data_IF_724820792000
#
_entry.id   IF_724820792000
#
_cell.length_a   1.000
_cell.length_b   1.000
_cell.length_c   1.000
_cell.angle_alpha   90.00
_cell.angle_beta   90.00
_cell.angle_gamma   90.00
#
_symmetry.space_group_name_H-M   'P 1'
#
loop_
_entity.id
_entity.type
_entity.pdbx_description
1 polymer ?
#
# COMPACT_ATOMS: atom_id res chain seq x y z
N UNK A 1 -6.54 5.17 -1.32
CA UNK A 1 -5.74 4.30 -1.29
C UNK A 1 -5.28 4.77 0.21
N UNK A 2 -4.54 5.65 0.71
CA UNK A 2 -3.33 5.87 1.44
C UNK A 2 -4.51 6.43 2.85
N UNK A 3 -5.13 6.74 2.40
CA UNK A 3 -6.04 7.49 3.68
C UNK A 3 -6.64 6.37 4.29
N UNK A 4 -7.20 5.37 2.75
CA UNK A 4 -7.87 3.70 3.28
C UNK A 4 -7.40 3.23 4.29
N UNK A 5 -5.95 3.03 3.96
CA UNK A 5 -4.94 1.94 4.69
C UNK A 5 -4.59 2.52 5.94
N UNK A 6 -4.44 3.99 6.58
CA UNK A 6 -4.02 4.96 7.30
C UNK A 6 -5.55 4.52 8.71
N UNK A 7 -6.81 4.73 8.12
CA UNK A 7 -7.67 4.79 8.82
C UNK A 7 -8.40 3.14 9.32
N UNK A 8 -8.12 2.10 8.41
CA UNK A 8 -7.69 0.26 8.78
C UNK A 8 -6.76 0.78 9.94
N UNK A 9 -5.54 1.43 9.88
CA UNK A 9 -4.74 0.85 10.50
C UNK A 9 -4.85 1.05 12.34
N UNK A 10 -5.33 2.35 11.98
CA UNK A 10 -6.07 3.35 13.22
C UNK A 10 -7.21 2.41 14.20
N UNK A 11 -8.19 1.90 13.11
CA UNK A 11 -9.08 1.00 13.83
C UNK A 11 -8.62 0.16 14.46
N UNK A 12 -8.03 -0.72 13.72
CA UNK A 12 -7.04 -2.21 14.10
C UNK A 12 -6.45 -1.72 15.17
N UNK A 13 -5.98 -0.55 16.00
CA UNK A 13 -5.03 -0.04 16.74
C UNK A 13 -5.99 -0.21 18.15
N UNK A 14 -7.29 0.80 17.51
CA UNK A 14 -8.74 0.91 18.81
C UNK A 14 -9.41 -0.35 19.15
N UNK A 15 -9.08 -1.02 18.34
CA UNK A 15 -9.98 -2.27 18.27
C UNK A 15 -9.28 -3.40 19.38
N UNK A 16 -7.92 -3.46 19.36
CA UNK A 16 -6.88 -4.36 19.87
C UNK A 16 -6.71 -3.69 21.04
N UNK A 17 -7.24 -2.51 21.70
CA UNK A 17 -6.76 -1.61 22.60
C UNK A 17 -5.06 -1.13 23.57
N UNK A 18 -4.73 -1.54 22.03
CA UNK A 18 -3.36 -1.17 21.75
C UNK A 18 -3.33 0.62 22.77
N UNK A 19 -1.85 0.75 23.63
CA UNK A 19 -1.39 2.16 24.33
C UNK A 19 -0.75 2.84 22.77
N UNK A 20 -1.16 3.80 23.29
CA UNK A 20 -0.45 5.08 22.33
C UNK A 20 0.90 5.30 23.02
N UNK A 21 1.77 4.67 22.51
CA UNK A 21 3.33 5.45 22.77
C UNK A 21 3.87 5.69 21.88
N UNK A 22 5.26 6.06 21.47
CA UNK A 22 6.17 6.13 20.65
C UNK A 22 6.30 5.73 19.56
N UNK A 23 6.77 4.34 19.85
CA UNK A 23 6.91 3.02 19.11
C UNK A 23 5.07 2.63 18.38
N UNK A 24 4.11 2.88 18.93
CA UNK A 24 2.79 2.86 18.20
C UNK A 24 2.83 4.06 16.67
N UNK A 25 3.11 5.20 17.39
CA UNK A 25 2.96 6.53 16.31
C UNK A 25 4.34 6.61 15.25
N UNK A 26 5.49 5.74 15.81
CA UNK A 26 6.38 5.59 14.41
C UNK A 26 5.73 4.44 13.60
N UNK A 27 5.16 3.02 13.76
CA UNK A 27 4.36 2.00 13.11
C UNK A 27 3.36 2.75 12.31
N UNK A 28 3.02 3.43 12.61
CA UNK A 28 1.83 4.45 11.65
C UNK A 28 2.70 5.52 10.97
N UNK A 29 3.40 6.10 11.21
CA UNK A 29 4.03 6.94 9.91
C UNK A 29 5.34 5.85 9.21
N UNK A 30 5.78 5.06 9.77
CA UNK A 30 6.33 4.17 8.72
C UNK A 30 5.33 3.41 7.79
N UNK A 31 4.50 2.62 8.32
CA UNK A 31 3.28 2.26 7.31
C UNK A 31 2.87 3.51 6.24
N UNK A 32 2.66 4.45 6.71
CA UNK A 32 2.29 5.28 5.74
C UNK A 32 3.63 5.73 4.53
N UNK A 33 4.54 6.00 5.41
CA UNK A 33 5.55 6.15 4.07
C UNK A 33 6.01 4.72 3.33
N UNK A 34 6.11 3.50 3.72
CA UNK A 34 5.80 2.54 2.80
C UNK A 34 4.56 2.25 2.07
N UNK A 35 3.19 2.12 2.75
CA UNK A 35 2.60 2.20 1.11
C UNK A 35 2.56 3.31 0.43
N UNK A 36 2.68 4.21 0.83
CA UNK A 36 3.19 5.58 -0.50
C UNK A 36 4.44 4.76 -1.44
N UNK A 37 5.41 4.58 -0.68
CA UNK A 37 6.38 3.87 -1.36
C UNK A 37 5.92 2.98 -2.70
N UNK A 38 5.12 2.04 -2.51
CA UNK A 38 4.64 1.24 -2.46
C UNK A 38 3.85 1.65 -3.89
N UNK A 39 2.60 2.47 -3.97
CA UNK A 39 1.53 3.11 -4.38
C UNK A 39 2.71 3.99 -5.81
N UNK A 40 3.23 4.53 -5.34
CA UNK A 40 4.34 5.24 -6.02
C UNK A 40 5.22 4.49 -7.46
N UNK A 41 5.72 3.09 -7.31
CA UNK A 41 6.18 2.38 -7.89
C UNK A 41 4.85 1.86 -9.39
N UNK A 42 3.99 1.70 -8.53
CA UNK A 42 2.71 1.38 -9.46
C UNK A 42 2.10 2.23 -10.30
N UNK A 43 2.06 3.61 -9.95
CA UNK A 43 1.77 4.77 -10.53
C UNK A 43 3.27 5.16 -11.56
N UNK A 44 4.47 5.21 -11.18
CA UNK A 44 5.38 5.29 -12.28
C UNK A 44 5.36 4.28 -13.02
N UNK A 45 5.29 2.93 -13.33
CA UNK A 45 5.10 2.09 -14.41
C UNK A 45 4.28 2.32 -15.35
N UNK A 46 2.50 2.79 -14.56
CA UNK A 46 1.72 3.14 -15.11
C UNK A 46 2.23 4.12 -15.90
N UNK A 47 2.74 5.49 -15.99
CA UNK A 47 2.84 6.67 -16.59
C UNK A 47 4.27 6.31 -17.34
N UNK A 48 5.02 5.41 -17.22
CA UNK A 48 5.84 4.71 -18.06
C UNK A 48 5.29 3.78 -19.14
N UNK A 49 4.56 3.40 -19.10
CA UNK A 49 3.81 2.39 -20.03
C UNK A 49 3.00 3.58 -20.90
N UNK A 50 2.36 4.04 -20.29
CA UNK A 50 1.57 5.84 -20.89
C UNK A 50 2.20 6.36 -21.90
N UNK A 51 3.55 6.51 -21.59
CA UNK A 51 4.38 7.39 -22.36
C UNK A 51 4.80 6.42 -23.32
N UNK A 52 4.93 4.96 -23.64
CA UNK A 52 5.69 4.19 -24.54
C UNK A 52 4.39 3.33 -25.57
N UNK A 53 3.20 3.02 -25.20
CA UNK A 53 2.20 2.15 -25.51
C UNK A 53 1.24 3.11 -26.07
N UNK A 54 1.44 4.95 -25.49
CA UNK A 54 0.11 5.82 -25.66
C UNK A 54 -1.19 5.69 -24.70
N UNK A 55 -2.42 6.04 -25.15
CA UNK A 55 -2.82 6.24 -24.38
C UNK A 55 -4.38 5.49 -24.95
N UNK A 56 -4.31 4.81 -26.07
CA UNK A 56 -5.77 4.29 -26.68
C UNK A 56 -6.73 3.08 -25.82
N UNK A 57 -5.83 2.41 -24.91
CA UNK A 57 -6.28 1.57 -24.26
C UNK A 57 -5.54 1.57 -22.36
N UNK A 58 -6.49 2.18 -22.25
CA UNK A 58 -5.89 3.20 -20.50
C UNK A 58 -6.17 2.07 -19.72
N UNK A 59 -7.39 1.00 -19.44
CA UNK A 59 -7.54 -0.07 -19.18
C UNK A 59 -6.97 -0.70 -18.77
N UNK A 60 -6.29 -1.93 -19.83
CA UNK A 60 -5.97 -2.58 -20.60
C UNK A 60 -3.78 -2.29 -19.94
N UNK A 61 -3.62 -1.15 -19.97
CA UNK A 61 -1.98 -0.31 -20.31
C UNK A 61 -2.30 -0.07 -18.69
N UNK A 62 -3.40 0.01 -17.65
CA UNK A 62 -3.15 -0.17 -16.24
C UNK A 62 -2.87 -1.53 -15.86
N UNK A 63 -3.96 -2.49 -16.50
CA UNK A 63 -3.73 -3.81 -15.76
C UNK A 63 -2.45 -4.50 -16.28
N UNK A 64 -1.40 -3.91 -17.69
CA UNK A 64 -0.56 -4.48 -17.94
C UNK A 64 0.74 -3.87 -16.86
N UNK A 65 0.59 -2.69 -16.45
CA UNK A 65 1.42 -2.22 -15.75
C UNK A 65 1.70 -2.87 -14.12
N UNK A 66 1.01 -3.14 -13.72
CA UNK A 66 0.51 -3.66 -12.57
C UNK A 66 0.89 -5.33 -12.44
N UNK A 67 0.56 -5.97 -13.65
CA UNK A 67 0.80 -7.37 -13.70
C UNK A 67 2.45 -7.04 -13.56
N UNK A 68 3.22 -6.01 -14.32
CA UNK A 68 4.65 -6.10 -14.57
C UNK A 68 5.24 -6.03 -12.98
N UNK A 69 4.75 -4.76 -12.31
CA UNK A 69 5.10 -4.82 -10.75
C UNK A 69 4.95 -5.60 -9.82
N UNK A 70 3.55 -6.58 -9.89
CA UNK A 70 2.99 -7.81 -9.07
C UNK A 70 4.49 -8.13 -8.30
N UNK A 71 4.90 -8.63 -9.35
CA UNK A 71 6.26 -9.92 -8.74
C UNK A 71 7.31 -8.90 -7.63
N UNK A 72 7.65 -7.64 -8.11
CA UNK A 72 8.21 -6.79 -7.31
C UNK A 72 7.49 -6.07 -5.93
N UNK A 73 6.34 -5.89 -6.11
CA UNK A 73 5.28 -5.76 -4.57
C UNK A 73 5.14 -6.91 -4.26
N UNK A 74 5.04 -8.09 -4.20
CA UNK A 74 4.59 -8.94 -3.73
C UNK A 74 5.87 -9.89 -2.80
N UNK A 75 7.41 -9.64 -3.53
CA UNK A 75 8.38 -9.65 -2.62
C UNK A 75 9.04 -8.93 -2.04
N UNK A 76 8.97 -8.09 -2.29
CA UNK A 76 8.68 -6.61 -1.03
C UNK A 76 8.22 -6.77 -0.02
N UNK A 77 6.83 -6.37 0.08
CA UNK A 77 5.79 -7.09 0.88
C UNK A 77 5.99 -8.17 1.49
N UNK A 78 6.76 -9.54 0.89
CA UNK A 78 6.64 -10.81 1.75
C UNK A 78 7.91 -10.72 2.74
N UNK A 79 9.18 -10.18 2.28
CA UNK A 79 10.09 -9.71 3.24
C UNK A 79 9.82 -9.10 4.14
N UNK A 80 9.62 -7.75 3.99
CA UNK A 80 8.79 -6.85 5.34
C UNK A 80 7.91 -7.07 6.37
N UNK A 81 7.07 -8.34 5.67
CA UNK A 81 6.50 -8.72 6.79
C UNK A 81 6.86 -9.93 7.66
N UNK A 82 7.71 -10.46 6.45
CA UNK A 82 8.49 -11.74 7.79
C UNK A 82 9.24 -11.24 8.64
N UNK A 83 9.94 -10.23 8.22
CA UNK A 83 10.55 -8.68 9.59
C UNK A 83 9.69 -8.50 10.62
N UNK A 84 8.07 -8.11 10.04
CA UNK A 84 7.02 -7.75 11.34
C UNK A 84 6.75 -8.45 12.00
N UNK A 85 6.84 -9.83 11.13
CA UNK A 85 6.17 -11.05 12.63
C UNK A 85 7.05 -11.47 12.83
N UNK A 86 8.44 -11.45 12.86
CA UNK A 86 9.43 -11.81 13.78
C UNK A 86 9.63 -10.71 14.95
N UNK A 87 9.28 -9.31 14.47
CA UNK A 87 9.01 -8.23 15.88
C UNK A 87 8.03 -8.52 16.52
N UNK A 88 6.98 -9.11 16.16
CA UNK A 88 5.57 -8.98 16.75
C UNK A 88 5.58 -10.45 17.68
N UNK A 89 6.49 -11.23 17.59
CA UNK A 89 6.15 -12.57 18.21
C UNK A 89 7.63 -12.71 19.41
N UNK A 90 8.84 -12.01 18.66
CA UNK A 90 9.66 -12.27 19.83
C UNK A 90 9.89 -10.59 20.34
N UNK A 91 9.44 -10.01 19.83
CA UNK A 91 9.61 -8.40 20.27
C UNK A 91 9.38 -8.19 22.09
N UNK A 92 10.01 -6.97 22.66
CA UNK A 92 9.36 -6.43 24.11
C UNK A 92 7.80 -5.71 23.46
N UNK A 93 7.17 -5.19 24.37
CA UNK A 93 5.85 -5.36 24.58
C UNK A 93 5.64 -3.96 23.74
N UNK A 94 6.70 -3.08 23.57
CA UNK A 94 6.34 -1.84 22.69
C UNK A 94 6.95 -2.13 21.20
N UNK A 95 8.10 -2.92 20.79
CA UNK A 95 8.57 -3.85 19.67
C UNK A 95 7.45 -4.55 19.25
N UNK A 96 6.46 -4.87 19.83
CA UNK A 96 5.74 -6.05 19.63
C UNK A 96 4.23 -5.30 19.17
N UNK A 97 3.60 -4.31 19.88
CA UNK A 97 2.41 -3.61 19.16
C UNK A 97 3.26 -2.84 17.90
N UNK A 98 4.27 -2.11 17.80
CA UNK A 98 4.88 -2.05 16.50
C UNK A 98 5.02 -2.81 15.36
N UNK A 99 5.47 -4.37 15.44
CA UNK A 99 5.22 -5.46 14.53
C UNK A 99 3.76 -5.64 13.80
N UNK A 100 3.03 -5.71 15.06
CA UNK A 100 1.30 -5.60 14.98
C UNK A 100 0.71 -4.99 13.75
N UNK A 101 0.89 -3.96 14.62
CA UNK A 101 0.74 -2.82 13.40
C UNK A 101 1.01 -2.69 12.03
N UNK A 102 2.58 -2.93 11.90
CA UNK A 102 2.81 -3.40 10.43
C UNK A 102 2.54 -4.11 9.95
N UNK A 103 2.19 -5.56 10.42
CA UNK A 103 1.53 -6.57 10.11
C UNK A 103 1.08 -6.42 9.33
N UNK A 104 -0.40 -5.70 9.57
CA UNK A 104 -1.64 -5.40 9.36
C UNK A 104 -1.86 -4.95 8.30
N UNK A 105 -1.13 -3.69 8.49
CA UNK A 105 -1.22 -2.65 7.33
C UNK A 105 -0.39 -2.78 6.33
N UNK A 106 0.87 -3.57 6.49
CA UNK A 106 1.67 -4.05 4.85
C UNK A 106 0.58 -5.19 4.01
N UNK A 107 -0.46 -5.78 4.46
CA UNK A 107 -1.26 -6.66 4.31
C UNK A 107 -2.44 -6.13 3.41
N UNK A 108 -3.01 -5.01 4.40
CA UNK A 108 -3.90 -3.79 3.78
C UNK A 108 -3.34 -2.77 2.43
N UNK A 109 -1.80 -2.59 3.19
CA UNK A 109 -1.41 -1.67 1.76
C UNK A 109 -1.29 -2.15 0.82
N UNK A 110 -0.98 -3.31 0.48
CA UNK A 110 -0.22 -4.23 -0.56
C UNK A 110 -1.83 -4.41 -1.23
N UNK A 111 -3.04 -4.99 -1.12
CA UNK A 111 -4.00 -5.04 -1.05
C UNK A 111 -4.55 -4.20 -1.88
N UNK A 112 -4.28 -2.91 -1.08
CA UNK A 112 -4.77 -1.57 -1.34
C UNK A 112 -4.55 -0.73 -2.76
N UNK A 113 -3.19 -1.74 -2.87
CA UNK A 113 -2.03 -0.39 -4.13
C UNK A 113 -2.67 -1.28 -5.37
N UNK A 114 -3.10 -2.73 -5.40
CA UNK A 114 -3.52 -3.27 -6.37
C UNK A 114 -4.88 -3.09 -6.56
N UNK A 115 -6.19 -2.75 -5.65
CA UNK A 115 -7.39 -3.61 -5.89
C UNK A 115 -8.22 -1.61 -5.94
N UNK A 116 -7.50 -0.96 -4.86
CA UNK A 116 -8.20 0.07 -4.83
C UNK A 116 -7.64 1.34 -5.77
N UNK A 117 -6.33 1.22 -4.89
CA UNK A 117 -5.91 2.75 -6.26
C UNK A 117 -5.52 2.23 -7.75
N UNK A 118 -5.39 1.77 -8.78
CA UNK A 118 -5.72 1.21 -9.61
C UNK A 118 -6.97 1.44 -10.27
N UNK A 119 -8.17 0.79 -10.02
CA UNK A 119 -9.28 1.10 -10.34
C UNK A 119 -10.13 2.75 -10.21
N UNK A 120 -9.33 3.22 -9.07
CA UNK A 120 -9.23 4.56 -9.05
C UNK A 120 -8.61 5.54 -9.90
N UNK A 121 -7.84 4.88 -10.39
CA UNK A 121 -7.05 5.86 -11.07
C UNK A 121 -7.59 5.70 -12.97
N UNK A 122 -7.86 4.79 -13.61
CA UNK A 122 -8.44 4.13 -14.58
C UNK A 122 -10.32 5.45 -14.25
N UNK A 123 -10.82 5.42 -13.15
CA UNK A 123 -12.22 5.82 -13.03
C UNK A 123 -11.80 7.66 -13.34
N UNK A 124 -10.65 8.12 -12.50
CA UNK A 124 -10.48 9.14 -12.66
C UNK A 124 -10.32 9.82 -14.25
N UNK A 125 -9.49 9.06 -15.01
CA UNK A 125 -8.86 9.44 -15.65
C UNK A 125 -9.91 9.26 -17.48
N UNK A 126 -11.00 8.57 -16.77
CA UNK A 126 -11.99 8.76 -17.56
C UNK A 126 -13.32 9.70 -17.81
N UNK A 127 -12.87 10.28 -16.11
CA UNK A 127 -14.22 10.99 -15.82
C UNK A 127 -13.72 12.52 -16.22
N UNK A 128 -11.91 13.01 -16.20
CA UNK A 128 -11.61 13.95 -16.66
C UNK A 128 -11.42 14.02 -18.02
N UNK A 129 -11.04 12.80 -19.26
CA UNK A 129 -11.25 12.64 -20.06
C UNK A 129 -12.30 12.79 -21.20
N UNK A 130 -13.10 12.80 -20.73
CA UNK A 130 -14.65 12.63 -21.40
C UNK A 130 -15.04 14.03 -21.69
N UNK A 131 -14.28 15.32 -21.48
CA UNK A 131 -14.73 16.67 -21.58
C UNK A 131 -13.54 17.34 -22.31
N UNK A 132 -12.71 16.95 -23.14
CA UNK A 132 -11.98 17.18 -24.15
C UNK A 132 -11.92 16.75 -25.69
#
# INVERSE_FOLDING_TARGET
GLIHDTIISIGFISLMGLSVDGALIASVLTLIGYTINDKIVVFDRIRENSQIYGRSNFPTLVNSSINQCFSRTIITSMTTLFVCLILAVMGGSSIRDFGLVMVVGIIVGTYSSITISSPFVVWWAKRFRSGV
#
